data_IF_231375366953
#
_entry.id   IF_231375366953
#
_cell.length_a   1.000
_cell.length_b   1.000
_cell.length_c   1.000
_cell.angle_alpha   90.00
_cell.angle_beta   90.00
_cell.angle_gamma   90.00
#
_symmetry.space_group_name_H-M   'P 1'
#
loop_
_entity.id
_entity.type
_entity.pdbx_description
1 polymer ?
#
# COMPACT_ATOMS: atom_id res chain seq x y z
N UNK A 1 13.57 -3.05 -9.28
CA UNK A 1 12.69 -3.88 -9.23
C UNK A 1 12.59 -5.42 -8.86
N UNK A 2 13.34 -6.50 -8.61
CA UNK A 2 13.39 -7.59 -8.06
C UNK A 2 12.59 -7.36 -6.56
N UNK A 3 13.33 -6.17 -5.68
CA UNK A 3 12.86 -6.07 -4.60
C UNK A 3 11.23 -6.13 -4.24
N UNK A 4 10.54 -5.51 -5.13
CA UNK A 4 9.08 -5.36 -4.79
C UNK A 4 8.36 -6.86 -5.47
N UNK A 5 9.06 -7.36 -6.32
CA UNK A 5 8.57 -8.86 -6.56
C UNK A 5 8.64 -9.86 -5.42
N UNK A 6 10.06 -9.81 -4.98
CA UNK A 6 9.47 -10.75 -3.89
C UNK A 6 9.06 -10.44 -2.48
N UNK A 7 9.27 -8.58 -2.35
CA UNK A 7 8.08 -8.52 -1.47
C UNK A 7 6.61 -8.88 -1.43
N UNK A 8 5.91 -8.81 -2.73
CA UNK A 8 4.67 -9.01 -3.25
C UNK A 8 4.33 -10.68 -2.76
N UNK A 9 5.48 -11.26 -3.26
CA UNK A 9 5.47 -12.81 -3.31
C UNK A 9 5.51 -13.27 -1.99
N UNK A 10 6.50 -12.73 -0.87
CA UNK A 10 6.13 -13.24 0.31
C UNK A 10 5.13 -12.87 1.03
N UNK A 11 4.65 -11.78 0.83
CA UNK A 11 3.06 -11.40 1.07
C UNK A 11 2.26 -12.21 1.01
N UNK A 12 2.05 -12.81 -0.10
CA UNK A 12 1.21 -14.02 -0.55
C UNK A 12 1.44 -15.35 -0.50
N UNK A 13 2.64 -15.53 -0.06
CA UNK A 13 2.84 -16.81 0.94
C UNK A 13 2.30 -16.35 1.78
N UNK A 14 2.74 -15.84 2.71
CA UNK A 14 1.88 -15.50 4.24
C UNK A 14 0.89 -15.28 4.57
N UNK A 15 -0.19 -14.43 3.23
CA UNK A 15 -1.37 -14.24 3.20
C UNK A 15 -1.82 -14.57 2.33
N UNK A 16 -2.40 -15.66 1.42
CA UNK A 16 -2.48 -16.46 0.43
C UNK A 16 -4.32 -15.38 -0.14
N UNK A 17 -4.76 -15.08 0.99
CA UNK A 17 -6.22 -14.53 0.33
C UNK A 17 -6.03 -13.20 0.47
N UNK A 18 -4.53 -12.31 0.89
CA UNK A 18 -4.66 -10.81 1.18
C UNK A 18 -4.47 -10.45 -0.48
N UNK A 19 -4.86 -9.02 -0.18
CA UNK A 19 -4.58 -7.88 -0.70
C UNK A 19 -3.61 -7.26 -1.14
N UNK A 20 -2.39 -7.57 -2.53
CA UNK A 20 -1.31 -7.39 -2.50
C UNK A 20 -1.17 -5.69 -2.63
N UNK A 21 -2.00 -5.41 -3.68
CA UNK A 21 -2.28 -4.02 -4.20
C UNK A 21 -2.29 -2.83 -2.47
N UNK A 22 -3.62 -3.63 -1.93
CA UNK A 22 -3.42 -3.21 -0.96
C UNK A 22 -2.25 -2.29 0.20
N UNK A 23 -1.85 -3.95 0.35
CA UNK A 23 -0.58 -3.74 1.38
C UNK A 23 0.28 -3.03 1.06
N UNK A 24 1.04 -3.16 -0.53
CA UNK A 24 1.66 -1.66 -1.18
C UNK A 24 1.53 -0.05 -0.80
N UNK A 25 0.26 0.05 -1.11
CA UNK A 25 -0.50 0.75 -0.29
C UNK A 25 -0.33 1.33 1.08
N UNK A 26 -0.35 0.43 1.80
CA UNK A 26 -0.40 0.68 3.46
C UNK A 26 1.05 0.65 3.87
N UNK A 27 2.08 0.04 3.19
CA UNK A 27 3.76 0.31 3.47
C UNK A 27 4.34 1.47 2.71
N UNK A 28 3.63 1.84 1.64
CA UNK A 28 4.27 3.51 1.43
C UNK A 28 3.75 4.32 2.48
N UNK A 29 2.25 4.66 2.48
CA UNK A 29 1.43 5.44 3.37
C UNK A 29 2.72 5.22 5.16
N UNK A 30 2.64 4.10 5.33
CA UNK A 30 3.75 4.01 6.65
C UNK A 30 5.09 4.70 6.36
N UNK A 31 5.80 4.03 5.35
CA UNK A 31 6.89 5.08 5.30
C UNK A 31 6.91 6.20 5.21
N UNK A 32 5.89 7.09 4.36
CA UNK A 32 5.25 8.35 4.33
C UNK A 32 5.37 8.88 5.60
N UNK A 33 4.71 8.36 6.95
CA UNK A 33 4.11 8.33 7.73
C UNK A 33 5.77 8.69 9.10
N UNK A 34 6.77 7.76 8.80
CA UNK A 34 7.63 7.59 9.48
C UNK A 34 9.19 8.57 9.54
N UNK A 35 9.13 8.71 7.68
CA UNK A 35 9.47 9.99 7.01
C UNK A 35 9.19 11.19 7.63
N UNK A 36 7.86 11.48 7.62
CA UNK A 36 7.47 12.79 8.10
C UNK A 36 7.21 13.22 9.84
N UNK A 37 8.03 11.61 10.53
CA UNK A 37 8.19 11.89 12.24
C UNK A 37 6.67 11.59 12.50
N UNK A 38 5.67 10.81 12.24
CA UNK A 38 4.30 10.40 12.66
C UNK A 38 3.81 9.42 12.59
N UNK A 39 2.83 8.96 13.40
CA UNK A 39 2.55 7.79 13.34
C UNK A 39 1.11 7.55 11.68
N UNK A 40 1.00 6.30 11.48
CA UNK A 40 0.22 5.89 9.93
C UNK A 40 -1.24 6.94 10.18
N UNK A 41 -1.94 6.75 11.37
CA UNK A 41 -3.18 6.99 11.51
C UNK A 41 -3.25 8.33 11.53
N UNK A 42 -1.73 9.09 11.92
CA UNK A 42 -1.96 10.83 12.08
C UNK A 42 -1.65 11.16 10.82
N UNK A 43 -0.78 10.22 9.62
CA UNK A 43 -0.85 10.32 8.82
C UNK A 43 -2.31 10.62 7.47
N UNK A 44 -3.30 9.38 7.92
CA UNK A 44 -4.56 9.07 7.72
C UNK A 44 -5.59 10.38 7.91
N UNK A 45 -5.28 11.15 9.17
CA UNK A 45 -6.19 12.02 9.58
C UNK A 45 -6.61 13.63 9.27
N UNK A 46 -4.83 13.20 8.64
CA UNK A 46 -4.74 14.56 7.33
C UNK A 46 -6.05 14.82 6.55
N UNK A 47 -6.30 16.06 5.95
CA UNK A 47 -7.44 15.94 4.94
C UNK A 47 -6.98 15.31 3.76
N UNK A 48 -7.21 14.68 2.50
CA UNK A 48 -6.83 14.04 1.66
C UNK A 48 -5.79 14.78 0.51
N UNK A 49 -5.97 16.11 0.50
CA UNK A 49 -5.40 17.07 -0.66
C UNK A 49 -4.62 17.49 0.01
N UNK A 50 -4.20 17.55 1.70
CA UNK A 50 -3.04 18.12 2.26
C UNK A 50 -2.12 17.28 1.78
N UNK A 51 -2.52 15.89 2.13
CA UNK A 51 -1.31 14.59 2.68
C UNK A 51 -0.64 14.62 1.54
N UNK A 52 -0.57 15.13 0.32
CA UNK A 52 0.23 15.44 -1.13
C UNK A 52 1.55 15.75 -0.59
N UNK A 53 2.00 16.92 0.60
CA UNK A 53 2.54 16.96 1.46
C UNK A 53 3.66 15.89 1.78
N UNK A 54 3.41 14.83 1.90
CA UNK A 54 3.96 13.91 2.40
C UNK A 54 3.94 12.65 1.89
N UNK A 55 3.76 12.20 0.72
CA UNK A 55 3.45 11.49 -0.51
C UNK A 55 2.78 12.10 -1.66
N UNK A 56 3.64 11.85 -3.07
CA UNK A 56 2.67 12.01 -4.43
C UNK A 56 1.26 11.07 -4.10
N UNK A 57 0.67 11.43 -5.69
CA UNK A 57 0.17 10.43 -5.97
C UNK A 57 0.10 9.54 -6.59
N UNK A 58 0.01 7.83 -5.99
CA UNK A 58 0.38 6.70 -6.18
C UNK A 58 -1.04 6.02 -7.42
N UNK A 59 -0.70 4.81 -7.79
CA UNK A 59 -1.54 3.75 -8.33
C UNK A 59 -1.08 2.22 -8.37
N UNK A 60 -1.50 1.67 -7.33
CA UNK A 60 -0.54 0.37 -7.30
C UNK A 60 -1.42 -0.46 -8.28
N UNK A 61 -0.94 -1.61 -8.90
CA UNK A 61 -1.88 -2.23 -9.97
C UNK A 61 -1.22 -3.82 -9.87
N UNK A 62 -1.70 -4.77 -9.42
CA UNK A 62 -1.10 -5.96 -9.73
C UNK A 62 -2.02 -6.86 -10.29
N UNK A 63 -1.30 -7.04 -11.41
CA UNK A 63 -1.86 -8.15 -12.41
C UNK A 63 -1.52 -9.95 -12.13
N UNK A 64 -2.25 -10.90 -11.69
CA UNK A 64 -1.70 -11.80 -12.18
C UNK A 64 -2.37 -12.66 -12.89
N UNK A 65 -1.09 -13.53 -14.07
CA UNK A 65 -1.26 -14.06 -14.77
C UNK A 65 -2.23 -15.80 -14.70
N UNK A 66 -2.26 -15.74 -13.27
CA UNK A 66 -3.23 -16.90 -13.07
C UNK A 66 -4.38 -16.91 -12.64
N UNK A 67 -4.83 -15.49 -12.83
CA UNK A 67 -6.19 -15.06 -13.17
C UNK A 67 -7.13 -14.99 -11.52
N UNK A 68 -6.39 -14.79 -10.67
CA UNK A 68 -6.68 -13.95 -9.68
C UNK A 68 -7.20 -12.60 -9.56
N UNK A 69 -8.24 -11.94 -9.12
CA UNK A 69 -8.64 -10.85 -9.42
C UNK A 69 -8.59 -10.03 -7.89
N UNK A 70 -7.79 -8.66 -7.20
CA UNK A 70 -8.30 -8.46 -6.04
C UNK A 70 -8.67 -7.30 -6.38
N UNK A 71 -9.88 -6.68 -5.37
CA UNK A 71 -10.58 -5.36 -5.66
C UNK A 71 -10.43 -4.72 -4.57
N UNK A 72 -9.54 -3.63 -4.26
CA UNK A 72 -9.55 -2.73 -3.29
C UNK A 72 -10.32 -1.44 -3.32
N UNK A 73 -11.23 -1.25 -2.31
CA UNK A 73 -11.62 -0.16 -2.10
C UNK A 73 -10.61 0.80 -1.04
N UNK A 74 -10.17 1.67 -1.46
CA UNK A 74 -9.03 2.48 -0.29
C UNK A 74 -9.58 3.12 0.76
N UNK A 75 -10.22 1.78 1.16
CA UNK A 75 -10.50 2.19 2.94
C UNK A 75 -9.54 2.00 3.69
N UNK A 76 -8.28 2.04 4.71
CA UNK A 76 -7.74 2.30 5.48
C UNK A 76 -8.75 1.79 6.52
N UNK A 77 -8.20 0.80 7.15
CA UNK A 77 -9.33 0.24 8.76
C UNK A 77 -8.12 0.64 9.54
#
# INVERSE_FOLDING_TARGET
NQEVVSHVQNFLERFPDGDPAQHLIEELLFRAARKAGMDFHELLDIPQGDRRKYHDDVTVMVVSLEGRIWKSSGKYL
#
